data_IF_189941415347
#
_entry.id   IF_189941415347
#
_cell.length_a   1.000
_cell.length_b   1.000
_cell.length_c   1.000
_cell.angle_alpha   90.00
_cell.angle_beta   90.00
_cell.angle_gamma   90.00
#
_symmetry.space_group_name_H-M   'P 1'
#
loop_
_entity.id
_entity.type
_entity.pdbx_description
1 polymer ?
#
# COMPACT_ATOMS: atom_id res chain seq x y z
N UNK A 1 -3.43 -6.50 -2.45
CA UNK A 1 -4.23 -7.36 -2.02
C UNK A 1 -5.48 -7.57 -2.79
N UNK A 2 -6.35 -8.58 -3.06
CA UNK A 2 -7.44 -8.47 -3.94
C UNK A 2 -8.89 -8.71 -3.11
N UNK A 3 -9.76 -7.59 -3.32
CA UNK A 3 -10.74 -7.15 -2.52
C UNK A 3 -11.67 -8.48 -3.12
N UNK A 4 -12.37 -8.81 -1.74
CA UNK A 4 -13.44 -9.96 -2.13
C UNK A 4 -14.94 -9.24 -1.52
N UNK A 5 -15.09 -8.33 -0.83
CA UNK A 5 -16.06 -7.55 -0.67
C UNK A 5 -16.32 -6.23 -0.09
N UNK A 6 -17.15 -5.68 -0.54
CA UNK A 6 -17.52 -4.26 -0.38
C UNK A 6 -18.12 -3.76 -2.00
N UNK A 7 -18.04 -1.94 -1.92
CA UNK A 7 -18.51 -1.08 -3.48
C UNK A 7 -16.84 -1.54 -4.61
N UNK A 8 -16.12 -2.07 -4.00
CA UNK A 8 -14.67 -2.05 -4.65
C UNK A 8 -14.72 -3.68 -5.01
N UNK A 9 -15.36 -4.26 -5.01
CA UNK A 9 -14.91 -5.89 -4.84
C UNK A 9 -14.03 -6.34 -6.45
N UNK A 10 -13.39 -7.62 -6.43
CA UNK A 10 -12.78 -8.17 -7.53
C UNK A 10 -11.63 -6.68 -8.31
N UNK A 11 -11.38 -6.10 -7.40
CA UNK A 11 -10.55 -5.23 -7.39
C UNK A 11 -8.49 -5.70 -6.76
N UNK A 12 -8.13 -4.92 -6.95
CA UNK A 12 -6.70 -5.34 -6.09
C UNK A 12 -6.00 -3.39 -5.99
N UNK A 13 -5.78 -3.95 -4.42
CA UNK A 13 -5.39 -2.91 -3.90
C UNK A 13 -4.47 -2.82 -2.81
N UNK A 14 -4.06 -1.73 -2.29
CA UNK A 14 -3.20 -1.98 -1.06
C UNK A 14 -3.85 -1.87 0.26
N UNK A 15 -2.69 -2.30 1.12
CA UNK A 15 -3.19 -2.15 2.64
C UNK A 15 -3.30 -0.82 3.12
N UNK A 16 -4.57 -0.59 3.96
CA UNK A 16 -5.22 0.88 4.29
C UNK A 16 -6.80 0.63 4.24
N UNK A 17 -7.51 1.90 5.17
CA UNK A 17 -8.38 2.21 5.49
C UNK A 17 -8.60 4.02 5.58
N UNK A 18 -9.41 4.18 6.59
CA UNK A 18 -10.01 5.07 7.20
C UNK A 18 -9.09 5.27 8.49
N UNK A 19 -8.67 6.77 8.61
CA UNK A 19 -8.46 6.93 10.42
C UNK A 19 -9.51 7.07 11.13
N UNK A 20 -9.25 6.04 12.28
CA UNK A 20 -10.35 6.96 13.41
C UNK A 20 -9.75 7.29 14.41
N UNK A 21 -11.11 8.20 14.90
CA UNK A 21 -10.51 9.23 16.00
C UNK A 21 -9.47 10.06 15.98
N UNK A 22 -8.43 10.20 16.72
CA UNK A 22 -7.61 10.97 16.63
C UNK A 22 -6.16 10.24 16.28
N UNK A 23 -6.13 9.27 15.57
CA UNK A 23 -5.42 8.83 14.89
C UNK A 23 -4.15 9.75 13.58
N UNK A 24 -3.03 9.43 13.91
CA UNK A 24 -1.98 10.13 13.16
C UNK A 24 -1.97 9.19 11.68
N UNK A 25 -1.85 9.70 10.48
CA UNK A 25 -1.98 8.71 9.13
C UNK A 25 -1.19 7.68 9.11
N UNK A 26 0.15 7.14 10.10
CA UNK A 26 0.94 5.92 10.23
C UNK A 26 0.57 5.28 11.47
N UNK A 27 -0.18 5.97 12.43
CA UNK A 27 -0.86 5.23 13.52
C UNK A 27 -2.23 4.34 12.64
N UNK A 28 -2.65 5.27 11.49
CA UNK A 28 -4.20 4.24 10.59
C UNK A 28 -3.57 3.09 10.27
N UNK A 29 -2.52 3.49 9.78
CA UNK A 29 -1.60 2.60 8.83
C UNK A 29 -1.34 1.14 9.58
N UNK A 30 -0.48 1.60 10.60
CA UNK A 30 -0.04 0.59 11.75
C UNK A 30 -1.24 -0.65 12.04
N UNK A 31 -2.16 0.30 12.15
CA UNK A 31 -3.88 -0.06 12.72
C UNK A 31 -4.34 -1.30 11.47
N UNK A 32 -4.18 -0.88 10.57
CA UNK A 32 -4.81 -1.21 9.58
C UNK A 32 -3.70 -2.62 8.60
N UNK A 33 -2.76 -2.39 9.01
CA UNK A 33 -1.52 -3.62 8.67
C UNK A 33 -1.67 -4.83 9.73
N UNK A 34 -2.41 -4.43 10.43
CA UNK A 34 -2.81 -5.48 11.68
C UNK A 34 -3.79 -6.39 11.43
N UNK A 35 -4.80 -5.23 11.10
CA UNK A 35 -6.13 -5.87 10.55
C UNK A 35 -6.40 -6.87 9.30
N UNK A 36 -5.74 -5.82 8.28
CA UNK A 36 -5.64 -6.79 7.10
C UNK A 36 -4.52 -7.80 6.41
N UNK A 37 -3.43 -7.73 7.20
CA UNK A 37 -2.43 -9.03 6.77
C UNK A 37 -1.84 -9.33 8.11
N UNK A 38 -2.04 -9.06 9.00
CA UNK A 38 -1.52 -9.72 10.37
C UNK A 38 -0.64 -8.90 10.97
N UNK A 39 0.35 -9.09 12.11
CA UNK A 39 1.62 -8.40 12.12
C UNK A 39 2.87 -8.65 12.02
N UNK A 40 3.53 -7.68 10.95
CA UNK A 40 4.42 -8.05 9.96
C UNK A 40 5.92 -6.98 10.92
N UNK A 41 6.27 -7.96 11.29
CA UNK A 41 7.49 -7.48 12.25
C UNK A 41 8.94 -7.00 11.37
N UNK A 42 8.35 -7.41 10.11
CA UNK A 42 9.81 -7.65 8.96
C UNK A 42 9.64 -6.12 8.02
N UNK A 43 9.16 -5.33 8.80
CA UNK A 43 9.03 -3.54 8.19
C UNK A 43 10.58 -3.70 9.00
N UNK A 44 11.68 -2.91 7.59
CA UNK A 44 12.71 -1.94 7.81
C UNK A 44 12.59 -0.84 7.74
N UNK A 45 11.83 -0.14 6.77
CA UNK A 45 11.76 1.32 6.54
C UNK A 45 10.57 1.55 6.43
N UNK A 46 9.70 2.83 6.68
CA UNK A 46 8.60 3.45 6.36
C UNK A 46 9.02 4.74 5.68
N UNK A 47 8.39 5.24 4.59
CA UNK A 47 9.15 6.03 3.72
C UNK A 47 7.50 6.84 3.43
N UNK A 48 7.38 8.09 3.61
CA UNK A 48 5.84 8.80 2.84
C UNK A 48 6.26 8.71 1.11
N UNK A 49 5.36 8.43 0.24
CA UNK A 49 5.19 8.49 -0.94
C UNK A 49 4.59 9.54 -1.34
N UNK A 50 3.00 9.40 -0.88
CA UNK A 50 2.18 10.45 -1.79
C UNK A 50 1.23 11.43 -1.09
N UNK A 51 0.96 12.24 -0.49
CA UNK A 51 -0.14 12.93 0.19
C UNK A 51 -1.28 13.49 -1.17
N UNK A 52 -2.43 13.36 -1.18
CA UNK A 52 -3.59 13.11 -1.72
C UNK A 52 -4.50 13.37 -1.56
N UNK A 53 -5.37 14.73 -1.69
CA UNK A 53 -6.95 15.58 -1.54
C UNK A 53 -7.70 15.29 -2.97
N UNK A 54 -8.31 14.70 -1.93
CA UNK A 54 -9.42 14.21 -3.23
C UNK A 54 -10.71 15.17 -4.20
N UNK A 55 -11.05 15.33 -5.40
CA UNK A 55 -11.66 16.48 -5.72
C UNK A 55 -12.69 16.95 -4.94
N UNK A 56 -13.40 16.62 -3.96
CA UNK A 56 -14.05 17.14 -3.01
C UNK A 56 -13.89 17.89 -1.93
N UNK A 57 -12.55 17.61 -1.43
CA UNK A 57 -11.52 18.16 -0.77
C UNK A 57 -12.31 17.61 1.12
N UNK A 58 -12.77 16.21 0.87
CA UNK A 58 -13.34 15.48 1.94
C UNK A 58 -12.26 14.51 2.79
N UNK A 59 -11.33 14.02 1.88
CA UNK A 59 -10.67 13.03 1.99
C UNK A 59 -9.37 13.51 1.86
N UNK A 60 -8.56 13.37 2.72
CA UNK A 60 -6.76 13.69 2.54
C UNK A 60 -6.13 11.77 2.18
N UNK A 61 -5.61 11.29 1.67
CA UNK A 61 -5.05 10.56 1.60
C UNK A 61 -3.56 10.14 1.69
N UNK A 62 -2.75 9.26 2.69
CA UNK A 62 -1.69 9.32 2.90
C UNK A 62 -0.85 7.90 2.34
N UNK A 63 -0.02 7.73 1.60
CA UNK A 63 0.69 6.59 0.55
C UNK A 63 1.93 6.59 1.49
N UNK A 64 2.42 5.46 2.15
CA UNK A 64 3.82 4.87 2.53
C UNK A 64 4.07 3.73 1.62
N UNK A 65 5.63 3.64 1.51
CA UNK A 65 6.34 2.87 1.00
C UNK A 65 6.95 1.91 2.68
N UNK A 66 6.66 1.04 2.36
CA UNK A 66 7.18 0.12 3.90
C UNK A 66 7.81 -1.04 3.01
N UNK A 67 8.92 -0.96 3.61
CA UNK A 67 10.07 -1.65 2.85
C UNK A 67 10.46 -3.28 4.04
N UNK A 68 10.43 -4.04 3.70
CA UNK A 68 10.21 -5.16 4.14
C UNK A 68 11.74 -5.97 3.78
N UNK A 69 11.91 -6.27 5.06
CA UNK A 69 13.18 -7.71 4.85
C UNK A 69 12.74 -8.73 3.96
N UNK A 70 11.85 -9.47 4.08
CA UNK A 70 11.86 -11.02 2.72
C UNK A 70 10.52 -10.65 2.58
N UNK A 71 9.80 -11.34 1.70
CA UNK A 71 8.55 -11.58 1.15
C UNK A 71 8.01 -12.39 2.45
N UNK A 72 6.61 -12.36 2.79
CA UNK A 72 5.89 -12.85 3.60
C UNK A 72 4.55 -13.94 3.08
N UNK A 73 3.80 -14.56 4.24
CA UNK A 73 2.30 -15.10 3.61
C UNK A 73 1.59 -14.03 4.63
N UNK A 74 0.54 -13.31 3.96
CA UNK A 74 -0.32 -12.52 5.26
C UNK A 74 -1.59 -13.33 5.39
N UNK A 75 -1.91 -12.64 6.75
CA UNK A 75 -2.62 -13.65 7.25
C UNK A 75 -4.48 -12.07 6.54
N UNK A 76 -4.94 -12.70 6.00
CA UNK A 76 -5.79 -11.95 5.50
C UNK A 76 -6.73 -12.12 6.03
N UNK A 77 -8.08 -10.83 6.43
CA UNK A 77 -9.26 -10.72 6.96
C UNK A 77 -10.42 -10.83 5.98
N UNK A 78 -11.68 -10.94 6.45
CA UNK A 78 -12.98 -10.92 5.49
C UNK A 78 -13.20 -9.74 4.02
N UNK A 79 -12.26 -8.92 4.07
CA UNK A 79 -12.13 -8.02 3.22
C UNK A 79 -11.47 -8.52 1.97
N UNK A 80 -10.51 -9.13 1.92
CA UNK A 80 -9.31 -10.00 0.88
C UNK A 80 -9.37 -10.80 0.87
N UNK A 81 -9.44 -11.57 -0.19
CA UNK A 81 -9.24 -13.08 -0.50
C UNK A 81 -7.63 -13.27 -1.33
N UNK A 82 -7.39 -12.50 -1.56
CA UNK A 82 -5.80 -12.49 -2.46
C UNK A 82 -4.90 -11.78 -1.90
N UNK A 83 -3.49 -12.06 -2.05
CA UNK A 83 -2.40 -11.37 -2.48
C UNK A 83 -1.54 -11.92 -4.13
N UNK A 84 -0.63 -10.93 -3.46
CA UNK A 84 0.30 -11.04 -4.49
C UNK A 84 1.85 -10.05 -4.58
N UNK A 85 2.63 -10.74 -4.33
CA UNK A 85 3.90 -10.05 -4.74
C UNK A 85 4.47 -9.89 -6.05
N UNK A 86 5.07 -8.93 -6.55
CA UNK A 86 5.05 -8.51 -8.10
C UNK A 86 6.13 -7.81 -8.35
N UNK A 87 7.12 -7.99 -9.40
CA UNK A 87 7.60 -7.27 -10.05
C UNK A 87 7.72 -5.78 -10.41
N UNK A 88 8.05 -5.07 -10.59
CA UNK A 88 8.43 -3.49 -10.76
C UNK A 88 7.30 -3.36 -11.77
N UNK A 89 6.30 -2.77 -11.97
CA UNK A 89 5.27 -2.42 -13.30
C UNK A 89 4.43 -3.76 -13.96
N UNK A 90 4.72 -4.68 -13.17
CA UNK A 90 3.91 -6.11 -13.41
C UNK A 90 2.76 -6.16 -12.26
N UNK A 91 1.95 -5.40 -12.40
CA UNK A 91 0.93 -5.24 -11.46
C UNK A 91 -0.47 -6.17 -11.98
N UNK A 92 -1.11 -6.79 -11.25
CA UNK A 92 -2.14 -7.82 -10.99
C UNK A 92 -2.98 -7.01 -11.64
N UNK A 93 -4.04 -7.22 -12.44
CA UNK A 93 -5.38 -6.44 -13.13
C UNK A 93 -6.79 -6.99 -12.68
N UNK A 94 -8.07 -6.62 -12.13
CA UNK A 94 -7.98 -4.95 -12.55
C UNK A 94 -7.00 -4.20 -11.21
N UNK A 95 -6.47 -2.95 -11.19
CA UNK A 95 -6.51 -2.32 -9.66
C UNK A 95 -7.67 -1.28 -9.40
N UNK A 96 -7.32 -1.29 -8.04
CA UNK A 96 -8.50 -0.11 -7.54
C UNK A 96 -8.04 1.17 -8.13
N UNK A 97 -8.91 2.07 -8.17
CA UNK A 97 -8.87 3.02 -9.46
C UNK A 97 -8.03 4.09 -8.72
N UNK A 98 -7.56 4.40 -7.36
CA UNK A 98 -6.47 4.94 -6.52
C UNK A 98 -5.65 5.05 -6.81
N UNK A 99 -5.32 3.15 -6.87
CA UNK A 99 -3.61 2.56 -6.96
C UNK A 99 -3.59 2.74 -8.08
N UNK A 100 -4.14 2.63 -9.11
CA UNK A 100 -3.82 2.81 -10.44
C UNK A 100 -3.41 4.37 -10.42
N UNK A 101 -4.53 5.58 -10.23
CA UNK A 101 -3.50 6.69 -10.18
C UNK A 101 -2.46 6.65 -9.79
N UNK A 102 -2.07 6.75 -8.41
CA UNK A 102 -0.85 6.64 -7.71
C UNK A 102 0.32 6.30 -8.81
N UNK A 103 0.11 4.50 -9.24
CA UNK A 103 1.21 4.14 -9.82
C UNK A 103 0.97 4.45 -11.59
N UNK A 104 0.50 5.49 -12.11
CA UNK A 104 0.48 6.23 -13.41
C UNK A 104 1.07 7.78 -13.00
N UNK A 105 1.15 8.26 -11.83
CA UNK A 105 1.97 8.94 -12.09
C UNK A 105 4.24 8.89 -12.09
N UNK A 106 4.18 9.83 -12.69
CA UNK A 106 5.82 9.97 -13.61
C UNK A 106 6.47 10.07 -12.23
N UNK A 107 5.95 11.12 -10.84
CA UNK A 107 6.77 11.52 -9.78
C UNK A 107 6.86 11.00 -8.84
N UNK A 108 5.62 9.71 -8.78
CA UNK A 108 5.38 8.09 -8.12
C UNK A 108 6.60 7.33 -8.68
N UNK A 109 6.51 6.87 -9.47
CA UNK A 109 7.14 6.22 -10.45
C UNK A 109 8.70 6.38 -10.34
N UNK A 110 9.23 7.77 -10.71
CA UNK A 110 10.29 8.00 -10.22
C UNK A 110 10.86 7.65 -8.76
N UNK A 111 10.11 7.84 -7.55
CA UNK A 111 10.55 8.03 -6.00
C UNK A 111 10.51 6.47 -6.05
N UNK A 112 9.41 5.77 -6.55
CA UNK A 112 9.68 4.59 -6.31
C UNK A 112 11.28 3.30 -7.13
N UNK A 113 11.76 4.29 -8.66
CA UNK A 113 12.72 3.54 -8.65
C UNK A 113 14.13 4.13 -7.96
N UNK A 114 13.59 5.29 -7.64
CA UNK A 114 14.85 5.38 -6.95
C UNK A 114 14.92 4.88 -5.51
N UNK A 115 14.35 4.42 -4.75
CA UNK A 115 14.40 3.71 -3.58
C UNK A 115 14.56 2.45 -4.13
N UNK A 116 13.97 1.44 -5.15
CA UNK A 116 14.80 0.80 -5.44
C UNK A 116 16.09 0.28 -5.50
N UNK A 117 16.70 1.08 -6.43
CA UNK A 117 17.77 1.10 -6.61
C UNK A 117 18.99 1.38 -5.45
N UNK A 118 18.24 2.43 -4.48
CA UNK A 118 19.26 3.00 -2.74
C UNK A 118 19.42 1.27 -2.42
N UNK A 119 18.16 0.91 -2.40
CA UNK A 119 17.63 -0.11 -1.47
C UNK A 119 18.51 -1.70 -1.92
N UNK A 120 18.78 -1.84 -3.39
CA UNK A 120 19.96 -2.76 -3.86
C UNK A 120 21.36 -2.49 -3.68
N UNK A 121 21.77 -1.37 -3.94
CA UNK A 121 23.22 -0.44 -3.66
C UNK A 121 23.27 -1.03 -2.11
N UNK A 122 22.18 -0.50 -1.23
CA UNK A 122 22.68 -0.63 0.16
C UNK A 122 23.19 -2.81 0.49
N UNK A 123 22.00 -3.54 -0.20
CA UNK A 123 22.01 -4.80 0.10
C UNK A 123 22.68 -5.58 -0.58
N UNK A 124 24.08 -5.21 -1.59
CA UNK A 124 24.99 -5.75 -2.31
C UNK A 124 26.23 -4.81 -1.21
#
# INVERSE_FOLDING_TARGET
LHRSNGKKSDVWGLVGGTNEGTETPWEGLKREIVEEIGDVTTIKKTLPLESFLSNDKKFLFHTYLCVVKDEFIPQLNKEHDGYAWCSFTKWPKPLHHGLRNTLQSKINLSKLETVFQTINLLDN
#
